data_IF_792016233813
#
_entry.id   IF_792016233813
#
_cell.length_a   1.000
_cell.length_b   1.000
_cell.length_c   1.000
_cell.angle_alpha   90.00
_cell.angle_beta   90.00
_cell.angle_gamma   90.00
#
_symmetry.space_group_name_H-M   'P 1'
#
loop_
_entity.id
_entity.type
_entity.pdbx_description
1 polymer ?
#
# COMPACT_ATOMS: atom_id res chain seq x y z
N UNK A 1 -29.54 17.40 -35.64
CA UNK A 1 -29.24 16.02 -34.95
C UNK A 1 -28.46 15.72 -34.56
N UNK A 2 -27.98 15.55 -33.44
CA UNK A 2 -26.66 14.94 -33.30
C UNK A 2 -25.84 16.10 -31.86
N UNK A 3 -26.07 16.24 -31.28
CA UNK A 3 -25.26 16.76 -30.41
C UNK A 3 -25.52 16.78 -28.45
N UNK A 4 -26.06 15.66 -28.28
CA UNK A 4 -26.88 15.54 -26.91
C UNK A 4 -25.78 13.92 -25.94
N UNK A 5 -24.62 13.29 -26.90
CA UNK A 5 -23.95 12.32 -26.61
C UNK A 5 -22.15 12.43 -25.76
N UNK A 6 -22.07 13.75 -25.64
CA UNK A 6 -21.14 13.81 -24.65
C UNK A 6 -20.53 14.52 -23.59
N UNK A 7 -21.80 15.00 -23.27
CA UNK A 7 -21.32 15.58 -21.81
C UNK A 7 -21.62 14.29 -20.63
N UNK A 8 -21.84 13.03 -20.41
CA UNK A 8 -22.07 12.59 -19.40
C UNK A 8 -20.82 11.43 -19.20
N UNK A 9 -19.51 11.83 -19.72
CA UNK A 9 -18.56 11.35 -19.44
C UNK A 9 -17.66 11.47 -18.47
N UNK A 10 -17.83 12.59 -18.10
CA UNK A 10 -17.08 13.21 -16.81
C UNK A 10 -18.11 12.52 -15.41
N UNK A 11 -17.52 11.46 -15.37
CA UNK A 11 -17.83 10.53 -13.91
C UNK A 11 -16.91 11.43 -13.15
N UNK A 12 -17.43 11.99 -11.90
CA UNK A 12 -16.93 12.51 -10.92
C UNK A 12 -15.95 12.15 -10.41
N UNK A 13 -14.62 11.81 -10.96
CA UNK A 13 -13.43 11.11 -10.61
C UNK A 13 -13.08 12.45 -9.59
N UNK A 14 -13.84 12.79 -8.62
CA UNK A 14 -13.31 13.52 -7.41
C UNK A 14 -11.92 13.16 -6.42
N UNK A 15 -10.96 13.86 -7.52
CA UNK A 15 -9.88 13.28 -6.20
C UNK A 15 -10.29 13.75 -4.48
N UNK A 16 -9.69 13.26 -3.59
CA UNK A 16 -10.05 13.28 -2.80
C UNK A 16 -8.62 14.09 -1.95
N UNK A 17 -8.88 15.68 -1.19
CA UNK A 17 -7.83 16.44 -0.77
C UNK A 17 -7.59 15.88 0.50
N UNK A 18 -6.22 15.58 1.38
CA UNK A 18 -5.71 15.92 2.97
C UNK A 18 -4.93 16.22 2.36
N UNK A 19 -4.51 17.26 3.69
CA UNK A 19 -3.32 18.13 3.74
C UNK A 19 -2.53 18.82 2.80
N UNK A 20 -3.22 19.00 1.43
CA UNK A 20 -2.92 19.85 0.76
C UNK A 20 -2.12 18.57 -0.38
N UNK A 21 -2.76 17.27 -0.12
CA UNK A 21 -1.87 15.85 -0.98
C UNK A 21 -3.36 16.00 -1.45
N UNK A 22 -3.10 15.31 -3.33
CA UNK A 22 -4.24 15.03 -3.67
C UNK A 22 -4.28 13.05 -3.73
N UNK A 23 -5.21 12.78 -3.36
CA UNK A 23 -5.48 11.35 -3.37
C UNK A 23 -6.54 10.63 -4.05
N UNK A 24 -6.10 9.79 -4.47
CA UNK A 24 -8.10 9.00 -5.29
C UNK A 24 -9.18 9.08 -4.36
N UNK A 25 -10.14 9.17 -5.23
CA UNK A 25 -11.28 9.41 -4.18
C UNK A 25 -11.86 8.08 -3.09
N UNK A 26 -11.26 6.81 -3.43
CA UNK A 26 -11.36 5.75 -2.72
C UNK A 26 -10.48 6.09 -1.21
N UNK A 27 -9.76 6.37 -1.30
CA UNK A 27 -9.17 6.93 -0.20
C UNK A 27 -9.73 7.91 1.04
N UNK A 28 -9.95 7.30 2.21
CA UNK A 28 -10.38 8.27 3.33
C UNK A 28 -9.64 9.23 4.10
N UNK A 29 -10.17 10.10 4.21
CA UNK A 29 -9.16 10.99 5.40
C UNK A 29 -9.13 10.34 6.46
N UNK A 30 -10.29 9.99 7.25
CA UNK A 30 -10.33 9.22 8.94
C UNK A 30 -9.07 7.97 8.14
N UNK A 31 -8.88 7.39 7.67
CA UNK A 31 -7.82 6.52 7.28
C UNK A 31 -6.20 6.56 7.26
N UNK A 32 -6.27 8.31 6.64
CA UNK A 32 -5.04 8.53 6.88
C UNK A 32 -4.55 9.22 8.23
N UNK A 33 -5.65 9.77 8.77
CA UNK A 33 -5.48 10.42 9.77
C UNK A 33 -5.14 9.17 11.41
N UNK A 34 -6.05 8.00 11.03
CA UNK A 34 -5.78 6.81 12.00
C UNK A 34 -4.13 6.53 11.63
N UNK A 35 -3.20 6.09 10.02
CA UNK A 35 -2.80 6.22 10.17
C UNK A 35 -1.35 6.79 10.91
N UNK A 36 -1.47 7.74 10.28
CA UNK A 36 -0.23 9.07 11.27
C UNK A 36 -0.53 8.66 12.43
N UNK A 37 -1.66 8.76 13.54
CA UNK A 37 -1.84 8.66 15.00
C UNK A 37 -1.34 7.25 15.59
N UNK A 38 -1.88 6.25 14.99
CA UNK A 38 -1.70 5.11 15.50
C UNK A 38 -0.01 4.36 15.07
N UNK A 39 0.77 3.94 15.71
CA UNK A 39 1.56 2.83 15.48
C UNK A 39 1.53 1.47 14.90
N UNK A 40 1.18 1.31 14.17
CA UNK A 40 0.62 0.28 13.16
C UNK A 40 1.84 -0.76 12.45
N UNK A 41 2.97 -0.08 12.31
CA UNK A 41 4.19 -0.83 11.50
C UNK A 41 5.14 -1.98 12.69
N UNK A 42 5.19 -2.88 12.37
CA UNK A 42 5.56 -4.34 13.21
C UNK A 42 7.30 -4.05 12.93
N UNK A 43 8.22 -3.95 13.91
CA UNK A 43 9.65 -4.17 13.55
C UNK A 43 10.25 -5.20 12.39
N UNK A 44 9.26 -6.34 11.91
CA UNK A 44 9.65 -6.85 11.02
C UNK A 44 8.85 -6.34 9.15
N UNK A 45 8.39 -5.11 9.49
CA UNK A 45 7.50 -4.95 8.04
C UNK A 45 8.83 -3.52 7.41
N UNK A 46 8.16 -4.29 6.14
CA UNK A 46 8.75 -3.65 4.95
C UNK A 46 8.05 -2.30 4.14
N UNK A 47 8.50 -1.87 3.84
CA UNK A 47 7.18 -0.21 3.71
C UNK A 47 8.29 0.12 2.22
N UNK A 48 7.30 0.15 0.78
CA UNK A 48 8.16 0.56 0.39
C UNK A 48 6.99 2.24 -0.58
N UNK A 49 8.20 3.19 -0.11
CA UNK A 49 7.56 4.70 -0.07
C UNK A 49 8.45 5.13 -1.52
N UNK A 50 7.02 5.80 -2.52
CA UNK A 50 7.11 5.84 -3.49
C UNK A 50 6.03 6.87 -4.20
N UNK A 51 7.08 7.97 -4.92
CA UNK A 51 5.71 8.61 -5.89
C UNK A 51 5.17 7.62 -6.98
N UNK A 52 3.37 7.88 -7.76
CA UNK A 52 2.94 7.06 -7.84
C UNK A 52 3.65 7.23 -9.49
N UNK A 53 3.75 5.90 -10.15
CA UNK A 53 4.56 5.50 -11.28
C UNK A 53 6.00 5.71 -11.37
N UNK A 54 7.27 5.42 -9.80
CA UNK A 54 8.22 5.75 -9.96
C UNK A 54 8.74 4.60 -10.15
N UNK A 55 8.18 3.43 -10.55
CA UNK A 55 8.65 1.99 -10.13
C UNK A 55 8.27 1.50 -8.82
N UNK A 56 6.93 1.71 -8.52
CA UNK A 56 6.72 0.96 -7.59
C UNK A 56 6.68 -0.78 -7.44
N UNK A 57 5.73 -1.04 -8.68
CA UNK A 57 5.63 -2.33 -9.00
C UNK A 57 7.07 -2.91 -8.96
N UNK A 58 7.40 -2.67 -9.65
CA UNK A 58 9.30 -3.06 -10.12
C UNK A 58 9.76 -3.32 -8.87
N UNK A 59 9.27 -2.55 -7.74
CA UNK A 59 10.45 -2.53 -6.16
C UNK A 59 9.70 -3.81 -5.69
N UNK A 60 8.30 -3.70 -5.58
CA UNK A 60 7.79 -4.67 -5.13
C UNK A 60 8.09 -6.45 -5.23
N UNK A 61 8.32 -6.23 -6.78
CA UNK A 61 8.41 -7.76 -7.22
C UNK A 61 10.21 -7.85 -6.72
N UNK A 62 11.04 -7.01 -6.82
CA UNK A 62 12.44 -7.15 -6.42
C UNK A 62 12.63 -7.50 -4.81
N UNK A 63 11.72 -6.96 -3.56
CA UNK A 63 11.57 -7.03 -2.45
C UNK A 63 11.16 -8.98 -2.48
N UNK A 64 10.20 -9.23 -2.86
CA UNK A 64 9.84 -10.63 -2.66
C UNK A 64 10.22 -11.17 -2.88
N UNK A 65 10.70 -11.11 -3.97
CA UNK A 65 11.58 -12.27 -4.83
C UNK A 65 12.96 -12.34 -3.88
N UNK A 66 13.42 -10.99 -3.15
CA UNK A 66 14.52 -11.26 -2.64
C UNK A 66 14.11 -12.14 -1.57
N UNK A 67 12.68 -12.02 -0.65
CA UNK A 67 12.24 -12.95 0.48
C UNK A 67 12.14 -14.38 0.50
N UNK A 68 12.18 -14.73 -1.38
CA UNK A 68 11.47 -15.87 -1.41
C UNK A 68 12.77 -16.79 -2.06
N UNK A 69 13.75 -15.80 -1.20
CA UNK A 69 14.97 -16.74 -1.70
C UNK A 69 15.78 -16.38 -3.18
N UNK A 70 15.67 -15.46 -3.63
CA UNK A 70 15.93 -15.08 -5.19
C UNK A 70 15.04 -15.73 -6.06
N UNK A 71 13.86 -16.63 -6.11
CA UNK A 71 12.81 -17.11 -6.99
C UNK A 71 12.18 -16.24 -7.21
N UNK A 72 11.45 -15.87 -8.18
CA UNK A 72 11.08 -14.55 -9.05
C UNK A 72 9.44 -15.39 -9.28
N UNK A 73 9.52 -16.67 -9.34
CA UNK A 73 8.57 -17.74 -10.29
C UNK A 73 7.43 -17.78 -8.97
N UNK A 74 7.90 -17.56 -7.72
CA UNK A 74 7.14 -17.53 -6.52
C UNK A 74 6.36 -16.36 -5.94
N UNK A 75 6.74 -15.33 -7.04
CA UNK A 75 6.13 -14.04 -7.20
C UNK A 75 5.07 -13.64 -8.47
N UNK A 76 3.95 -14.00 -8.15
CA UNK A 76 2.94 -13.89 -9.21
C UNK A 76 2.65 -12.31 -9.48
N UNK A 77 1.91 -12.03 -8.21
CA UNK A 77 1.08 -10.65 -8.42
C UNK A 77 1.29 -10.09 -6.99
N UNK A 78 2.69 -9.29 -7.71
CA UNK A 78 3.58 -8.35 -6.38
C UNK A 78 2.14 -7.55 -5.23
N UNK A 79 1.39 -6.95 -6.09
CA UNK A 79 0.53 -5.78 -5.84
C UNK A 79 -0.37 -6.49 -4.77
N UNK A 80 -1.14 -7.72 -4.77
CA UNK A 80 -1.97 -8.13 -4.26
C UNK A 80 -0.67 -9.07 -2.85
N UNK A 81 0.47 -9.47 -3.00
CA UNK A 81 1.34 -9.49 -1.90
C UNK A 81 2.01 -8.69 -1.24
N UNK A 82 1.64 -6.94 -1.80
CA UNK A 82 2.17 -6.56 -1.24
C UNK A 82 1.32 -5.11 -1.39
N UNK A 83 0.41 -5.24 -0.26
CA UNK A 83 -0.65 -4.24 -0.47
C UNK A 83 -0.58 -2.46 -0.32
N UNK A 84 -1.23 -1.57 -0.55
CA UNK A 84 -1.30 -0.28 -0.82
C UNK A 84 -1.79 -0.06 0.26
N UNK A 85 -1.55 0.54 1.43
CA UNK A 85 -1.33 0.48 2.85
C UNK A 85 -2.78 1.83 3.11
N UNK A 86 -2.68 2.63 2.55
CA UNK A 86 -3.46 4.01 2.80
C UNK A 86 -5.12 3.44 1.73
N UNK A 87 -5.25 2.32 0.96
CA UNK A 87 -5.77 2.02 0.46
C UNK A 87 -6.59 0.69 0.93
N UNK A 88 -5.74 -0.22 1.20
CA UNK A 88 -6.90 -1.25 2.71
C UNK A 88 -6.97 -0.92 3.80
N UNK A 89 -6.35 0.16 4.05
CA UNK A 89 -6.85 0.97 5.64
C UNK A 89 -8.50 1.84 5.29
N UNK A 90 -8.56 1.87 3.93
CA UNK A 90 -9.60 2.89 3.87
C UNK A 90 -10.63 2.10 3.29
N UNK A 91 -10.35 0.73 2.85
CA UNK A 91 -11.58 -0.23 2.19
C UNK A 91 -11.78 -1.20 3.78
N UNK A 92 -10.87 -1.36 4.15
CA UNK A 92 -11.08 -2.53 5.29
C UNK A 92 -11.15 -1.85 7.17
N UNK A 93 -10.43 -1.16 7.04
CA UNK A 93 -10.49 -0.69 8.70
C UNK A 93 -8.87 -0.71 9.00
N UNK A 94 -8.35 0.20 9.91
CA UNK A 94 -7.23 0.41 10.32
C UNK A 94 -6.79 -1.23 11.19
N UNK A 95 -8.26 -1.39 11.90
CA UNK A 95 -8.13 -2.83 13.01
C UNK A 95 -8.06 -3.79 12.28
N UNK A 96 -8.45 -4.05 11.34
CA UNK A 96 -8.62 -5.00 10.31
C UNK A 96 -7.16 -5.36 9.81
N UNK A 97 -6.27 -4.56 9.50
CA UNK A 97 -5.33 -4.46 8.57
C UNK A 97 -4.21 -4.85 9.93
N UNK A 98 -4.70 -4.16 10.82
CA UNK A 98 -3.19 -4.55 11.86
C UNK A 98 -3.55 -5.83 12.18
N UNK A 99 -4.40 -6.73 12.17
CA UNK A 99 -4.82 -8.20 12.37
C UNK A 99 -4.16 -8.77 11.39
N UNK A 100 -3.83 -8.35 10.14
CA UNK A 100 -3.03 -9.15 8.17
C UNK A 100 -2.22 -9.31 8.75
N UNK A 101 -1.91 -10.62 8.45
CA UNK A 101 -0.46 -11.22 8.13
C UNK A 101 -0.14 -11.77 6.90
N UNK A 102 0.80 -12.14 6.72
CA UNK A 102 0.61 -12.87 4.59
C UNK A 102 0.35 -13.60 4.37
N UNK A 103 0.48 -14.84 5.73
CA UNK A 103 0.26 -16.67 5.76
C UNK A 103 -1.23 -16.39 5.87
N UNK A 104 -1.98 -15.56 6.16
CA UNK A 104 -3.46 -15.29 6.02
C UNK A 104 -4.07 -15.34 4.53
N UNK A 105 -5.26 -16.03 4.44
CA UNK A 105 -5.51 -15.39 2.94
C UNK A 105 -5.37 -13.98 2.18
N UNK A 106 -4.97 -14.15 0.87
CA UNK A 106 -4.45 -12.53 0.25
C UNK A 106 -5.37 -11.57 0.79
N UNK A 107 -5.15 -10.43 0.92
CA UNK A 107 -5.54 -8.97 1.40
C UNK A 107 -6.87 -8.59 0.39
N UNK A 108 -6.69 -8.89 -0.45
CA UNK A 108 -7.86 -8.68 -1.42
C UNK A 108 -9.30 -9.25 -1.49
N UNK A 109 -9.44 -10.27 -0.67
CA UNK A 109 -10.90 -11.09 -0.31
C UNK A 109 -10.81 -12.10 -1.66
N UNK A 110 -9.50 -11.79 -2.59
CA UNK A 110 -9.58 -12.62 -3.91
C UNK A 110 -9.00 -14.37 -2.65
N UNK A 111 -9.84 -15.34 -2.91
CA UNK A 111 -9.31 -16.79 -2.96
C UNK A 111 -8.34 -16.67 -3.71
N UNK A 112 -7.11 -16.68 -3.39
CA UNK A 112 -5.84 -16.81 -3.46
C UNK A 112 -6.37 -18.65 -3.39
N UNK A 113 -5.83 -19.29 -4.20
CA UNK A 113 -6.45 -20.62 -3.61
C UNK A 113 -4.96 -21.31 -3.37
N UNK A 114 -4.52 -20.88 -1.83
CA UNK A 114 -3.06 -21.24 -1.10
C UNK A 114 -2.63 -22.49 -1.28
N UNK A 115 -3.49 -23.22 -2.30
CA UNK A 115 -2.78 -24.50 -2.23
C UNK A 115 -1.20 -25.07 -2.98
N UNK A 116 -0.60 -23.92 -2.90
CA UNK A 116 0.47 -23.73 -3.80
C UNK A 116 1.32 -22.74 -3.52
N UNK A 117 0.84 -21.84 -3.07
CA UNK A 117 1.32 -20.12 -3.04
C UNK A 117 2.39 -19.91 -1.67
N UNK A 118 3.30 -19.35 -2.23
CA UNK A 118 4.37 -18.90 -1.28
C UNK A 118 4.17 -17.94 -0.90
N UNK A 119 4.28 -17.73 0.40
CA UNK A 119 3.58 -16.29 1.27
C UNK A 119 4.98 -15.73 1.49
N UNK A 120 4.70 -13.97 1.50
CA UNK A 120 6.18 -13.78 2.49
C UNK A 120 6.15 -13.77 3.51
N UNK A 121 7.43 -13.65 4.73
CA UNK A 121 7.60 -14.12 6.05
C UNK A 121 7.09 -13.07 6.81
N UNK A 122 7.56 -12.02 6.10
CA UNK A 122 6.52 -10.54 6.79
C UNK A 122 5.56 -9.50 5.94
N UNK A 123 5.12 -8.79 6.17
CA UNK A 123 4.42 -7.68 5.85
C UNK A 123 5.43 -6.81 4.64
N UNK A 124 5.04 -6.60 3.55
CA UNK A 124 5.85 -6.18 2.40
C UNK A 124 4.54 -4.86 1.83
N UNK A 125 4.56 -3.75 2.37
CA UNK A 125 3.40 -2.86 2.16
C UNK A 125 3.58 -1.80 1.57
N UNK A 126 2.93 -0.97 0.51
CA UNK A 126 3.13 0.17 -0.69
C UNK A 126 2.64 1.40 0.17
N UNK A 127 3.16 2.58 0.10
CA UNK A 127 2.66 3.79 -0.09
C UNK A 127 2.74 5.00 -0.59
N UNK A 128 2.16 5.92 -1.28
CA UNK A 128 2.66 7.08 -1.91
C UNK A 128 2.06 8.33 -1.20
N UNK A 129 2.12 8.07 0.03
CA UNK A 129 2.32 9.39 0.83
C UNK A 129 3.62 10.04 0.87
N UNK A 130 3.81 11.17 1.28
CA UNK A 130 4.69 12.09 0.87
C UNK A 130 4.98 12.00 2.31
N UNK A 131 6.30 12.28 3.12
CA UNK A 131 7.22 12.26 4.05
C UNK A 131 6.63 12.51 5.30
N UNK A 132 5.70 14.06 4.84
CA UNK A 132 5.22 14.35 5.91
C UNK A 132 3.63 13.98 6.63
N UNK A 133 3.12 13.16 5.26
CA UNK A 133 1.72 12.51 5.81
C UNK A 133 2.18 10.84 5.61
N UNK A 134 3.53 10.25 5.53
CA UNK A 134 3.82 8.76 5.64
C UNK A 134 3.11 8.29 7.32
N UNK A 135 2.78 7.02 6.73
CA UNK A 135 1.86 6.06 7.98
C UNK A 135 2.83 5.98 8.85
N UNK A 136 3.64 6.48 9.48
CA UNK A 136 4.37 6.23 10.49
C UNK A 136 4.03 7.47 11.66
N UNK A 137 3.42 7.13 12.85
CA UNK A 137 3.22 8.61 13.94
C UNK A 137 4.47 8.57 14.15
N UNK A 138 4.74 9.96 14.52
CA UNK A 138 5.85 10.85 14.71
C UNK A 138 6.74 11.04 13.83
N UNK A 139 6.47 10.90 12.56
CA UNK A 139 7.50 10.90 11.81
C UNK A 139 8.46 10.28 11.40
N UNK A 140 9.54 10.43 10.99
CA UNK A 140 10.95 9.48 10.34
C UNK A 140 11.78 8.86 11.92
N UNK A 141 11.58 9.48 12.84
CA UNK A 141 12.45 8.97 14.40
C UNK A 141 11.12 7.69 14.81
N UNK A 142 10.47 8.12 14.71
CA UNK A 142 8.97 6.68 15.00
C UNK A 142 9.33 5.50 13.74
N UNK A 143 10.12 5.36 12.96
CA UNK A 143 10.45 4.42 11.84
C UNK A 143 11.60 3.93 13.38
N UNK A 144 12.47 4.53 13.21
CA UNK A 144 13.93 4.18 13.76
C UNK A 144 13.64 3.51 15.12
N UNK A 145 12.69 3.65 16.24
CA UNK A 145 12.25 3.22 16.79
C UNK A 145 11.38 1.56 16.94
N UNK A 146 11.01 1.47 15.90
CA UNK A 146 9.81 0.60 15.47
C UNK A 146 10.56 -0.72 15.00
N UNK A 147 11.85 -0.10 14.35
CA UNK A 147 12.72 -1.08 13.25
C UNK A 147 12.13 -1.63 12.23
N UNK A 148 11.17 -1.20 11.64
CA UNK A 148 10.71 -1.52 10.22
C UNK A 148 11.64 -1.01 9.52
N UNK A 149 11.46 -1.71 8.08
CA UNK A 149 12.67 -0.86 7.25
C UNK A 149 11.77 -0.17 5.90
N UNK A 150 12.13 0.93 5.83
CA UNK A 150 11.11 2.01 4.83
C UNK A 150 12.28 1.89 3.43
N UNK A 151 12.42 1.58 2.25
CA UNK A 151 12.68 1.62 0.70
C UNK A 151 12.03 2.61 0.14
N UNK A 152 13.22 3.57 -0.46
CA UNK A 152 12.32 4.82 -1.04
C UNK A 152 13.02 4.67 -2.41
N UNK A 153 11.82 4.77 -3.23
CA UNK A 153 12.15 5.01 -4.49
C UNK A 153 11.42 6.18 -5.35
N UNK A 154 12.64 7.20 -5.72
CA UNK A 154 12.59 8.27 -6.43
C UNK A 154 13.08 8.46 -8.24
N UNK A 155 12.81 9.15 -8.56
CA UNK A 155 13.04 9.22 -10.00
C UNK A 155 13.58 10.77 -10.11
N UNK A 156 14.23 10.79 -10.85
CA UNK A 156 15.10 11.93 -10.36
C UNK A 156 13.85 12.68 -11.79
#
# INVERSE_FOLDING_TARGET
MGSENQENLSLDYQSMMYQEVVYPPFIKAEALTELREKHILRSSDIVIATFPKCGTTWMQQIVLTLLAGGDGSKVRRPMDMSPWLEAQVSDKGLEAFDAWHPEQTGWNGLNISLESEWCPPRRVLKTHAPAQLAPWAGGTSSLAMNGARVIVVMRX
#
